data_IF_100955084110
#
_entry.id   IF_100955084110
#
_cell.length_a   1.000
_cell.length_b   1.000
_cell.length_c   1.000
_cell.angle_alpha   90.00
_cell.angle_beta   90.00
_cell.angle_gamma   90.00
#
_symmetry.space_group_name_H-M   'P 1'
#
loop_
_entity.id
_entity.type
_entity.pdbx_description
1 polymer ?
#
# COMPACT_ATOMS: atom_id res chain seq x y z
N UNK A 1 4.87 14.28 -3.65
CA UNK A 1 3.84 13.90 -4.64
C UNK A 1 3.45 12.64 -3.42
N UNK A 2 2.91 13.26 -2.35
CA UNK A 2 2.33 11.96 -1.30
C UNK A 2 1.15 11.84 -1.58
N UNK A 3 -0.11 12.82 -2.01
CA UNK A 3 -1.27 12.77 -1.89
C UNK A 3 -1.85 12.92 -3.85
N UNK A 4 -3.35 12.03 -4.04
CA UNK A 4 -3.43 12.31 -5.40
C UNK A 4 -2.68 11.92 -6.19
N UNK A 5 -1.86 10.76 -5.96
CA UNK A 5 -1.09 10.75 -6.75
C UNK A 5 -0.64 9.31 -6.73
N UNK A 6 -0.06 9.25 -8.80
CA UNK A 6 0.11 7.89 -9.17
C UNK A 6 0.64 7.58 -10.18
N UNK A 7 1.41 6.26 -10.53
CA UNK A 7 2.73 6.00 -11.42
C UNK A 7 1.85 5.15 -12.30
N UNK A 8 1.55 5.92 -13.30
CA UNK A 8 0.67 5.67 -14.96
C UNK A 8 1.93 4.63 -15.37
N UNK A 9 1.51 3.08 -15.78
CA UNK A 9 2.86 2.36 -16.45
C UNK A 9 2.39 3.07 -18.18
N UNK A 10 3.62 3.34 -18.84
CA UNK A 10 3.46 3.14 -20.27
C UNK A 10 4.43 2.81 -20.92
N UNK A 11 4.52 2.72 -22.38
CA UNK A 11 5.61 2.25 -23.22
C UNK A 11 7.11 2.60 -22.97
N UNK A 12 7.87 1.83 -22.67
CA UNK A 12 9.21 2.63 -22.28
C UNK A 12 9.58 3.22 -21.11
N UNK A 13 8.64 4.30 -21.04
CA UNK A 13 9.18 5.60 -19.79
C UNK A 13 7.08 5.44 -19.19
N UNK A 14 7.34 4.95 -17.98
CA UNK A 14 6.03 5.35 -16.96
C UNK A 14 6.16 6.96 -16.71
N UNK A 15 4.90 6.98 -16.51
CA UNK A 15 4.39 8.53 -16.18
C UNK A 15 3.80 8.97 -14.75
N UNK A 16 4.39 10.17 -14.01
CA UNK A 16 3.60 10.23 -12.36
C UNK A 16 3.00 11.34 -12.86
N UNK A 17 1.64 10.97 -12.45
CA UNK A 17 0.60 11.72 -12.11
C UNK A 17 0.10 12.10 -11.13
N UNK A 18 -0.52 13.78 -11.00
CA UNK A 18 -1.63 14.07 -9.87
C UNK A 18 -2.19 14.32 -9.92
N UNK A 19 -3.64 14.69 -9.32
CA UNK A 19 -4.91 14.71 -9.44
C UNK A 19 -5.29 16.08 -8.43
N UNK A 20 -5.00 16.82 -8.46
CA UNK A 20 -5.25 17.70 -7.39
C UNK A 20 -6.50 18.17 -7.00
N UNK A 21 -7.56 17.77 -7.66
CA UNK A 21 -8.85 17.86 -7.36
C UNK A 21 -9.32 16.39 -6.66
N UNK A 22 -8.65 15.52 -6.59
CA UNK A 22 -9.29 14.48 -5.66
C UNK A 22 -9.61 14.75 -4.28
N UNK A 23 -10.82 13.97 -4.16
CA UNK A 23 -11.56 13.88 -2.25
C UNK A 23 -11.85 13.10 -2.14
N UNK A 24 -11.51 11.85 -3.00
CA UNK A 24 -12.24 10.64 -1.92
C UNK A 24 -10.52 9.62 -1.83
N UNK A 25 -11.03 8.55 -0.91
CA UNK A 25 -10.43 7.58 -0.59
C UNK A 25 -10.41 6.33 -1.58
N UNK A 26 -9.27 5.53 -1.79
CA UNK A 26 -9.46 4.57 -2.16
C UNK A 26 -9.45 3.57 -1.34
N UNK A 27 -10.16 2.06 -1.10
CA UNK A 27 -9.96 1.38 0.13
C UNK A 27 -9.72 0.01 -0.62
N UNK A 28 -8.89 -0.92 -0.65
CA UNK A 28 -8.59 -2.22 -0.80
C UNK A 28 -9.00 -3.39 0.04
N UNK A 29 -10.03 -4.11 -0.16
CA UNK A 29 -10.48 -5.19 1.08
C UNK A 29 -10.72 -6.34 0.12
N UNK A 30 -9.98 -7.51 0.59
CA UNK A 30 -10.72 -9.22 -0.17
C UNK A 30 -10.30 -8.94 -1.71
N UNK A 31 -9.23 -8.05 -2.37
CA UNK A 31 -9.06 -7.72 -3.58
C UNK A 31 -10.17 -6.64 -4.24
N UNK A 32 -10.87 -6.38 -3.77
CA UNK A 32 -12.32 -5.62 -3.99
C UNK A 32 -11.95 -4.36 -3.48
N UNK A 33 -12.21 -3.04 -4.69
CA UNK A 33 -12.11 -1.61 -4.73
C UNK A 33 -13.42 -0.65 -4.33
N UNK A 34 -12.79 -0.30 -3.46
CA UNK A 34 -13.95 0.83 -2.70
C UNK A 34 -13.47 2.18 -2.54
N UNK A 35 -14.40 3.10 -3.23
CA UNK A 35 -14.05 4.25 -2.63
C UNK A 35 -15.19 5.54 -2.59
N UNK A 36 -14.75 6.66 -1.32
CA UNK A 36 -15.94 7.22 -0.91
C UNK A 36 -14.94 8.63 -0.33
N UNK A 37 -15.61 9.47 -0.04
CA UNK A 37 -15.03 10.99 -0.33
C UNK A 37 -14.60 11.48 1.09
N UNK A 38 -13.43 11.77 1.22
CA UNK A 38 -13.21 11.84 2.37
C UNK A 38 -12.67 13.70 2.65
N UNK A 39 -12.50 14.47 2.36
CA UNK A 39 -13.21 15.68 2.13
C UNK A 39 -14.23 16.30 0.86
N UNK A 40 -15.07 17.08 2.07
CA UNK A 40 -16.14 17.49 1.30
C UNK A 40 -15.61 18.52 0.25
N UNK A 41 -16.96 19.14 -0.19
CA UNK A 41 -16.85 20.28 -2.04
C UNK A 41 -16.14 21.04 -0.98
N UNK A 42 -16.28 21.65 0.16
CA UNK A 42 -15.63 23.11 0.69
C UNK A 42 -14.00 22.71 0.85
N UNK A 43 -14.09 21.82 0.98
CA UNK A 43 -12.31 21.01 1.19
C UNK A 43 -12.33 20.83 2.75
N UNK A 44 -13.11 20.52 3.38
CA UNK A 44 -13.17 20.24 4.87
C UNK A 44 -13.11 18.63 5.40
N UNK A 45 -12.18 18.40 6.05
CA UNK A 45 -12.14 16.55 6.48
C UNK A 45 -13.59 16.58 6.48
N UNK A 46 -14.38 15.11 6.14
CA UNK A 46 -15.62 14.95 6.01
C UNK A 46 -15.97 14.23 8.03
N UNK A 47 -16.86 14.59 8.27
CA UNK A 47 -16.84 14.27 9.76
C UNK A 47 -16.21 12.53 10.21
N UNK A 48 -15.43 12.38 11.08
CA UNK A 48 -14.63 10.99 11.25
C UNK A 48 -15.58 9.71 11.89
N UNK A 49 -16.60 9.84 12.16
CA UNK A 49 -17.95 9.25 12.77
C UNK A 49 -18.84 8.79 11.26
N UNK A 50 -18.92 10.08 10.46
CA UNK A 50 -18.87 9.10 8.69
C UNK A 50 -18.01 8.15 8.15
N UNK A 51 -17.08 8.95 8.08
CA UNK A 51 -15.88 7.86 8.21
C UNK A 51 -15.40 6.47 8.55
N UNK A 52 -15.93 6.46 9.68
CA UNK A 52 -15.96 5.35 10.39
C UNK A 52 -17.30 4.35 9.96
N UNK A 53 -18.45 5.09 9.74
CA UNK A 53 -19.16 4.18 9.25
C UNK A 53 -19.21 3.98 7.89
N UNK A 54 -18.48 4.40 6.87
CA UNK A 54 -18.13 4.03 5.53
C UNK A 54 -17.19 2.86 5.36
N UNK A 55 -15.70 2.86 6.65
CA UNK A 55 -15.35 2.06 6.88
C UNK A 55 -15.38 0.19 7.21
N UNK A 56 -16.91 0.50 8.70
CA UNK A 56 -17.57 -0.34 9.11
C UNK A 56 -18.36 -1.09 7.99
N UNK A 57 -18.42 -0.17 6.93
CA UNK A 57 -19.53 -1.44 5.97
C UNK A 57 -18.80 -1.79 4.82
N UNK A 58 -17.82 -1.21 4.54
CA UNK A 58 -16.36 -2.04 3.91
C UNK A 58 -15.75 -3.16 4.23
N UNK A 59 -15.92 -3.19 5.39
CA UNK A 59 -15.79 -4.28 6.57
C UNK A 59 -16.62 -5.42 6.71
N UNK A 60 -18.02 -4.85 6.52
CA UNK A 60 -19.39 -5.75 6.29
C UNK A 60 -19.54 -6.48 5.78
N UNK A 61 -18.69 -6.16 4.39
CA UNK A 61 -19.10 -6.35 2.97
C UNK A 61 -18.20 -8.07 2.80
N UNK A 62 -19.74 -8.87 2.60
CA UNK A 62 -19.28 -10.31 2.09
C UNK A 62 -19.15 -10.95 1.47
N UNK A 63 -18.82 -9.99 0.05
CA UNK A 63 -18.31 -10.41 -0.95
C UNK A 63 -17.32 -11.34 -0.72
N UNK A 64 -16.72 -12.05 -1.85
CA UNK A 64 -15.88 -13.10 -2.30
C UNK A 64 -14.70 -12.12 -2.75
N UNK A 65 -13.29 -12.94 -2.31
CA UNK A 65 -12.19 -12.53 -3.55
C UNK A 65 -12.67 -12.19 -4.69
N UNK A 66 -12.52 -11.41 -5.71
CA UNK A 66 -12.44 -11.64 -7.24
C UNK A 66 -11.80 -12.57 -7.69
N UNK A 67 -12.66 -13.64 -9.06
CA UNK A 67 -11.87 -14.70 -9.19
C UNK A 67 -10.58 -14.17 -9.99
N UNK A 68 -10.57 -13.34 -10.84
CA UNK A 68 -9.39 -12.38 -11.43
C UNK A 68 -8.75 -11.04 -10.40
N UNK A 69 -8.54 -11.06 -9.45
CA UNK A 69 -7.79 -9.47 -8.93
C UNK A 69 -6.86 -8.75 -9.19
N UNK A 70 -7.10 -7.65 -9.53
CA UNK A 70 -6.57 -6.53 -10.32
C UNK A 70 -5.11 -5.89 -9.77
N UNK A 71 -4.82 -6.29 -8.51
CA UNK A 71 -3.94 -5.76 -7.61
C UNK A 71 -2.57 -6.08 -8.16
N UNK A 72 -2.63 -8.08 -8.83
CA UNK A 72 -1.72 -8.39 -9.70
C UNK A 72 -0.86 -7.66 -10.80
N UNK A 73 -1.88 -7.04 -11.42
CA UNK A 73 -1.72 -6.62 -13.02
C UNK A 73 -0.31 -4.93 -12.78
N UNK A 74 -0.55 -4.38 -11.44
CA UNK A 74 0.23 -3.41 -10.99
C UNK A 74 1.82 -4.08 -10.60
N UNK A 75 1.77 -5.11 -10.44
CA UNK A 75 3.25 -5.84 -9.80
C UNK A 75 4.10 -6.26 -11.05
N UNK A 76 3.39 -6.37 -12.52
CA UNK A 76 3.49 -6.49 -13.94
C UNK A 76 4.84 -6.66 -14.03
N UNK A 77 6.21 -6.54 -15.31
CA UNK A 77 6.56 -5.55 -16.33
C UNK A 77 5.99 -4.68 -16.79
N UNK A 78 6.68 -3.35 -16.82
CA UNK A 78 5.81 -2.18 -16.85
C UNK A 78 5.24 -2.44 -18.12
N UNK A 79 5.95 -2.41 -19.05
CA UNK A 79 5.59 -2.76 -20.53
C UNK A 79 4.25 -3.61 -20.82
N UNK A 80 4.16 -4.67 -20.09
CA UNK A 80 3.35 -5.30 -19.99
C UNK A 80 2.34 -4.65 -19.18
N UNK A 81 2.45 -4.32 -18.14
CA UNK A 81 1.53 -3.43 -17.43
C UNK A 81 0.90 -2.54 -18.11
N UNK A 82 1.47 -1.33 -18.72
CA UNK A 82 1.29 -0.28 -19.83
C UNK A 82 0.25 -1.24 -20.80
N UNK A 83 0.54 -2.10 -21.74
CA UNK A 83 -0.35 -2.93 -22.72
C UNK A 83 -1.88 -3.18 -22.18
N UNK A 84 -1.72 -3.89 -20.69
CA UNK A 84 -2.95 -4.47 -20.37
C UNK A 84 -3.54 -3.27 -19.73
N UNK A 85 -2.70 -2.39 -18.87
CA UNK A 85 -4.15 -1.03 -19.03
C UNK A 85 -4.73 -0.38 -19.95
N UNK A 86 -4.19 -0.42 -21.01
CA UNK A 86 -4.72 0.40 -22.50
C UNK A 86 -6.19 -0.65 -22.45
N UNK A 87 -5.85 -1.99 -22.37
CA UNK A 87 -7.05 -2.50 -22.99
C UNK A 87 -8.25 -2.75 -21.73
N UNK A 88 -7.49 -2.30 -20.54
CA UNK A 88 -8.63 -2.15 -19.58
C UNK A 88 -9.37 -0.40 -19.93
N UNK A 89 -8.91 0.06 -20.67
CA UNK A 89 -9.20 1.09 -21.00
C UNK A 89 -10.60 0.95 -22.10
N UNK A 90 -9.74 0.60 -23.09
CA UNK A 90 -10.82 0.02 -24.19
C UNK A 90 -11.60 -0.72 -24.15
N UNK A 91 -11.38 -1.40 -23.07
CA UNK A 91 -12.76 -2.29 -22.74
C UNK A 91 -13.68 -1.81 -21.41
N UNK A 92 -13.61 -0.18 -21.39
CA UNK A 92 -14.90 0.51 -20.73
C UNK A 92 -14.23 0.71 -19.35
N UNK A 93 -13.22 0.54 -18.44
CA UNK A 93 -12.33 0.81 -17.20
C UNK A 93 -12.09 2.09 -17.15
N UNK A 94 -12.13 2.72 -17.66
CA UNK A 94 -11.32 4.34 -17.82
C UNK A 94 -12.03 5.00 -16.35
N UNK A 95 -13.34 5.50 -15.71
CA UNK A 95 -13.85 5.54 -15.13
C UNK A 95 -13.11 4.99 -14.03
N UNK A 96 -13.12 4.06 -13.60
CA UNK A 96 -12.89 2.96 -12.50
C UNK A 96 -11.34 3.22 -11.92
N UNK A 97 -10.71 3.15 -13.37
CA UNK A 97 -9.09 3.46 -13.24
C UNK A 97 -8.58 5.00 -12.96
N UNK A 98 -9.45 6.05 -13.24
CA UNK A 98 -9.39 7.27 -13.45
C UNK A 98 -9.65 7.71 -11.41
N UNK A 99 -10.69 6.81 -11.28
CA UNK A 99 -10.96 7.15 -9.65
C UNK A 99 -10.02 6.73 -8.74
N UNK A 100 -9.21 5.21 -9.09
CA UNK A 100 -8.05 4.09 -8.34
C UNK A 100 -6.90 5.35 -8.64
N UNK A 101 -6.72 5.91 -9.82
CA UNK A 101 -5.31 7.10 -10.00
C UNK A 101 -5.67 8.13 -9.29
N UNK A 102 -6.58 8.89 -9.14
CA UNK A 102 -7.04 9.96 -8.63
C UNK A 102 -7.26 10.08 -6.97
N UNK A 103 -7.28 9.16 -6.66
CA UNK A 103 -7.97 8.79 -4.89
C UNK A 103 -6.48 9.70 -4.35
N UNK A 104 -6.55 9.99 -2.69
CA UNK A 104 -5.71 11.09 -2.27
C UNK A 104 -4.68 9.84 -1.71
N UNK A 105 -5.30 8.70 -1.22
CA UNK A 105 -4.32 7.38 -0.97
C UNK A 105 -4.74 6.29 -1.14
N UNK A 106 -4.25 4.78 -1.45
CA UNK A 106 -4.83 3.81 -1.03
C UNK A 106 -4.70 3.20 0.42
N UNK A 107 -5.81 2.81 0.80
CA UNK A 107 -5.84 2.06 2.22
C UNK A 107 -6.21 0.56 2.03
N UNK A 108 -5.54 -0.45 2.52
CA UNK A 108 -5.18 -1.86 2.06
C UNK A 108 -5.91 -2.26 3.43
N UNK A 109 -7.29 -2.50 3.89
CA UNK A 109 -7.64 -3.83 4.82
C UNK A 109 -7.37 -5.32 4.77
N UNK A 110 -6.64 -5.93 5.05
CA UNK A 110 -6.44 -7.28 5.14
C UNK A 110 -7.06 -7.85 6.23
N UNK A 111 -7.35 -8.69 6.34
CA UNK A 111 -8.56 -9.76 7.07
C UNK A 111 -7.87 -10.78 7.98
N UNK A 112 -6.62 -10.85 7.90
CA UNK A 112 -5.82 -12.01 8.79
C UNK A 112 -5.00 -10.87 10.11
N UNK A 113 -4.38 -11.28 11.30
CA UNK A 113 -3.48 -10.56 12.03
C UNK A 113 -1.82 -11.44 11.11
N UNK A 114 -0.98 -10.55 12.22
CA UNK A 114 0.45 -10.72 11.77
C UNK A 114 0.69 -11.88 12.52
N UNK A 115 1.40 -12.73 12.27
CA UNK A 115 2.23 -14.11 13.15
C UNK A 115 3.33 -13.66 13.86
N UNK A 116 4.48 -13.39 12.83
CA UNK A 116 5.70 -13.14 13.22
C UNK A 116 6.63 -11.94 12.64
N UNK A 117 7.66 -11.54 13.26
CA UNK A 117 8.81 -10.20 11.90
C UNK A 117 8.59 -10.98 10.64
N UNK A 118 9.19 -12.44 10.44
CA UNK A 118 9.05 -12.63 8.72
C UNK A 118 8.02 -12.37 7.88
N UNK A 119 6.29 -12.73 8.77
CA UNK A 119 4.91 -12.53 7.99
C UNK A 119 5.12 -11.16 7.97
N UNK A 120 5.17 -10.25 8.54
CA UNK A 120 4.72 -8.71 9.03
C UNK A 120 6.17 -7.97 7.57
N UNK A 121 6.90 -8.25 7.42
CA UNK A 121 7.88 -8.40 6.53
C UNK A 121 7.71 -8.50 5.18
N UNK A 122 7.18 -9.75 4.87
CA UNK A 122 6.50 -10.26 3.66
C UNK A 122 5.35 -9.67 3.58
N UNK A 123 4.72 -9.53 4.33
CA UNK A 123 2.98 -8.53 4.19
C UNK A 123 2.92 -7.04 3.90
N UNK A 124 4.18 -5.92 4.36
CA UNK A 124 4.30 -5.12 4.14
C UNK A 124 4.90 -4.80 2.66
N UNK A 125 6.26 -5.64 2.86
CA UNK A 125 6.65 -5.35 1.22
C UNK A 125 6.21 -5.76 0.11
N UNK A 126 5.07 -7.06 0.20
CA UNK A 126 4.71 -7.18 -1.54
C UNK A 126 3.38 -7.86 -1.25
N UNK A 127 3.18 -8.25 0.26
CA UNK A 127 1.37 -8.79 0.54
C UNK A 127 0.94 -10.07 -0.17
N UNK A 128 0.15 -10.70 -0.58
CA UNK A 128 -0.49 -11.62 -1.11
C UNK A 128 -0.61 -11.27 -3.11
N UNK A 129 -0.47 -9.66 -3.21
CA UNK A 129 -0.76 -9.47 -4.52
C UNK A 129 -1.88 -9.06 -4.90
N UNK A 130 -2.88 -9.53 -4.24
CA UNK A 130 -4.25 -9.29 -4.26
C UNK A 130 -4.95 -7.83 -3.69
N UNK A 131 -4.52 -7.50 -2.75
CA UNK A 131 -4.66 -6.20 -1.83
C UNK A 131 -3.63 -5.26 -2.04
N UNK A 132 -3.25 -4.73 -2.74
CA UNK A 132 -2.28 -3.87 -2.83
C UNK A 132 -2.69 -2.87 -4.31
N UNK A 133 -2.27 -1.86 -4.08
CA UNK A 133 -2.22 -0.74 -6.04
C UNK A 133 -0.86 -0.59 -5.96
N UNK A 134 0.05 -1.27 -6.03
CA UNK A 134 1.62 -0.89 -6.04
C UNK A 134 2.10 0.35 -6.84
N UNK A 135 1.24 0.46 -7.88
CA UNK A 135 1.27 2.18 -8.56
C UNK A 135 1.18 3.45 -7.70
N UNK A 136 0.22 3.17 -6.66
CA UNK A 136 -0.24 4.38 -6.14
C UNK A 136 1.19 4.92 -5.01
N UNK A 137 1.07 6.05 -4.95
CA UNK A 137 2.06 7.05 -4.57
C UNK A 137 2.55 6.49 -2.86
N UNK A 138 1.46 6.18 -2.15
CA UNK A 138 1.13 4.79 -0.91
C UNK A 138 0.39 4.64 -0.79
N UNK A 139 0.66 3.17 0.33
CA UNK A 139 -0.65 2.75 0.93
C UNK A 139 -0.46 2.55 2.19
N UNK A 140 -1.52 2.88 2.99
CA UNK A 140 -1.59 2.06 4.35
C UNK A 140 -2.08 0.57 4.16
N UNK A 141 -1.27 -0.15 4.67
CA UNK A 141 -1.78 -0.98 4.99
C UNK A 141 -2.01 -1.07 6.63
N UNK A 142 -3.29 -2.07 6.94
CA UNK A 142 -3.89 -2.09 8.27
C UNK A 142 -4.39 -4.09 8.44
N UNK A 143 -3.55 -3.78 9.35
CA UNK A 143 -3.99 -5.72 9.46
C UNK A 143 -5.07 -5.79 10.39
N UNK A 144 -6.37 -7.28 10.49
CA UNK A 144 -6.90 -7.34 11.56
C UNK A 144 -6.86 -7.31 12.96
N UNK A 145 -5.29 -7.51 13.31
CA UNK A 145 -4.98 -7.01 14.19
C UNK A 145 -4.35 -5.31 14.62
N UNK A 146 -4.13 -4.57 14.40
CA UNK A 146 -4.25 -3.54 13.78
C UNK A 146 -2.83 -2.99 13.69
N UNK A 147 -1.94 -3.89 13.47
CA UNK A 147 -0.67 -4.11 12.77
C UNK A 147 -0.39 -2.38 11.83
N UNK A 148 0.12 -1.38 11.30
CA UNK A 148 0.15 -0.94 10.34
C UNK A 148 1.22 -0.32 9.70
N UNK A 149 1.20 -0.27 8.40
CA UNK A 149 2.45 0.06 7.64
C UNK A 149 2.51 1.15 6.39
N UNK A 150 3.25 1.80 5.97
CA UNK A 150 3.38 2.21 5.10
C UNK A 150 3.84 1.29 3.84
N UNK A 151 3.49 1.29 2.79
CA UNK A 151 3.93 0.86 1.39
C UNK A 151 3.90 1.58 0.06
N UNK A 152 4.99 2.19 -0.60
CA UNK A 152 5.40 3.26 -1.02
C UNK A 152 5.85 3.25 -2.50
N UNK A 153 5.48 3.75 -3.50
CA UNK A 153 6.07 3.72 -4.77
C UNK A 153 7.60 4.64 -4.74
N UNK A 154 8.77 3.78 -5.15
CA UNK A 154 10.02 4.53 -5.05
C UNK A 154 9.98 5.59 -6.13
N UNK A 155 9.54 5.63 -7.22
CA UNK A 155 9.71 6.41 -8.36
C UNK A 155 9.83 7.90 -8.43
N UNK A 156 8.70 8.64 -7.60
CA UNK A 156 8.31 9.92 -7.19
C UNK A 156 9.56 10.58 -6.32
N UNK A 157 9.90 10.27 -5.34
CA UNK A 157 10.60 10.48 -4.59
C UNK A 157 11.85 9.76 -3.57
N UNK A 158 12.38 10.37 -2.66
CA UNK A 158 13.67 9.44 -2.17
C UNK A 158 13.16 8.89 -0.71
N UNK A 159 12.05 9.14 -0.18
CA UNK A 159 11.46 8.35 1.12
C UNK A 159 11.55 9.71 1.95
N UNK A 160 12.14 11.17 2.00
CA UNK A 160 11.80 11.44 2.89
C UNK A 160 10.45 12.31 3.45
N UNK A 161 9.68 12.59 2.35
CA UNK A 161 8.45 13.12 2.12
C UNK A 161 7.75 11.72 2.83
N UNK A 162 8.06 10.52 2.86
CA UNK A 162 7.28 9.60 3.36
C UNK A 162 7.85 9.23 5.26
N UNK A 163 8.55 9.62 5.38
CA UNK A 163 9.22 9.39 6.41
C UNK A 163 8.70 10.70 7.56
N UNK A 164 8.54 11.70 6.46
CA UNK A 164 7.53 12.86 7.86
C UNK A 164 6.52 12.75 7.89
N UNK A 165 5.64 12.17 6.69
CA UNK A 165 4.49 12.00 7.16
C UNK A 165 4.25 10.83 8.00
N UNK A 166 5.00 9.61 7.89
CA UNK A 166 4.62 8.85 9.30
C UNK A 166 5.03 9.13 10.48
N UNK A 167 5.82 9.57 10.53
CA UNK A 167 6.18 10.35 11.94
C UNK A 167 4.88 11.35 12.53
N UNK A 168 4.22 12.39 11.48
CA UNK A 168 3.32 13.05 12.16
C UNK A 168 2.35 12.20 12.15
N UNK A 169 2.08 11.52 11.24
CA UNK A 169 0.67 10.68 11.60
C UNK A 169 0.70 9.79 12.67
N UNK A 170 1.51 9.28 12.92
CA UNK A 170 2.23 7.90 14.07
C UNK A 170 1.32 9.00 15.41
N UNK A 171 2.62 10.06 15.42
CA UNK A 171 2.02 11.15 16.52
C UNK A 171 0.42 11.37 16.56
N UNK A 172 0.06 12.08 15.60
CA UNK A 172 -1.26 12.48 15.80
C UNK A 172 -2.27 11.68 16.13
N UNK A 173 -2.19 10.84 15.39
CA UNK A 173 -3.24 9.32 15.48
C UNK A 173 -2.96 8.55 16.89
N UNK A 174 -2.45 8.84 17.78
CA UNK A 174 -1.76 8.34 18.84
C UNK A 174 -2.31 9.38 20.46
N UNK A 175 -1.34 10.35 20.29
CA UNK A 175 -1.51 11.59 20.80
C UNK A 175 -3.02 12.08 20.56
N UNK A 176 -3.61 12.68 19.81
CA UNK A 176 -5.34 12.97 19.64
C UNK A 176 -5.84 12.54 18.25
N UNK A 177 -6.21 11.05 19.00
CA UNK A 177 -6.69 9.79 18.02
C UNK A 177 -8.67 10.59 17.83
N UNK A 178 -8.98 10.58 16.53
CA UNK A 178 -10.24 11.60 15.68
C UNK A 178 -11.07 10.82 16.50
N UNK A 179 -10.79 9.05 17.19
CA UNK A 179 -12.51 8.23 17.49
C UNK A 179 -11.67 7.53 18.60
N UNK A 180 -12.54 6.86 19.67
CA UNK A 180 -11.92 5.91 20.26
C UNK A 180 -12.33 4.57 20.25
N UNK A 181 -12.71 3.32 20.72
CA UNK A 181 -13.05 2.02 20.32
C UNK A 181 -14.18 2.35 20.72
N UNK A 182 -15.01 3.29 21.60
CA UNK A 182 -16.10 3.63 22.06
C UNK A 182 -17.05 4.08 21.31
N UNK A 183 -16.39 5.12 20.00
CA UNK A 183 -17.11 6.01 18.99
C UNK A 183 -18.00 5.04 18.35
N UNK A 184 -19.15 5.99 18.50
CA UNK A 184 -20.22 5.45 17.52
C UNK A 184 -19.85 5.35 16.11
N UNK A 185 -20.26 4.70 14.81
CA UNK A 185 -20.16 5.30 13.63
C UNK A 185 -21.95 6.08 13.35
N UNK A 186 -21.50 7.04 12.74
CA UNK A 186 -22.87 8.23 12.12
C UNK A 186 -23.80 6.91 11.70
N UNK A 187 -24.98 7.49 11.77
CA UNK A 187 -26.32 7.06 10.88
C UNK A 187 -26.10 7.54 9.92
N UNK A 188 -25.31 7.09 8.60
CA UNK A 188 -25.65 7.70 7.38
C UNK A 188 -25.79 6.30 6.19
N UNK A 189 -25.87 6.29 5.18
CA UNK A 189 -26.63 5.54 4.36
C UNK A 189 -25.40 5.45 3.62
N UNK A 190 -24.30 4.76 3.82
CA UNK A 190 -22.69 3.88 3.33
C UNK A 190 -22.86 3.31 1.92
N UNK A 191 -24.17 3.21 1.86
CA UNK A 191 -24.13 2.07 0.60
C UNK A 191 -24.60 3.29 -0.77
N UNK A 192 -25.18 4.45 -0.49
CA UNK A 192 -24.87 5.58 -1.33
C UNK A 192 -23.76 6.45 -1.21
N UNK A 193 -22.83 6.36 -0.49
CA UNK A 193 -21.63 7.27 -0.35
C UNK A 193 -20.48 6.24 -0.85
N UNK A 194 -20.27 5.07 -0.41
CA UNK A 194 -19.15 3.95 -0.58
C UNK A 194 -19.68 3.32 -1.49
N UNK A 195 -18.72 3.81 -3.18
CA UNK A 195 -19.18 2.90 -4.30
C UNK A 195 -18.06 1.73 -4.55
N UNK A 196 -18.55 0.59 -4.43
CA UNK A 196 -17.89 -0.77 -4.94
C UNK A 196 -17.35 -0.49 -6.68
N UNK A 197 -16.36 -0.32 -6.88
CA UNK A 197 -15.81 -0.04 -8.60
C UNK A 197 -15.73 -1.74 -8.98
N UNK A 198 -16.50 -1.55 -10.32
CA UNK A 198 -16.66 -2.75 -10.78
C UNK A 198 -15.51 -2.68 -12.31
N UNK A 199 -15.13 -3.77 -12.64
CA UNK A 199 -14.20 -3.70 -13.80
C UNK A 199 -14.35 -4.95 -14.94
N UNK A 200 -15.13 -4.81 -16.22
CA UNK A 200 -15.41 -5.62 -17.23
C UNK A 200 -13.94 -6.08 -17.28
N UNK A 201 -14.05 -6.90 -17.22
CA UNK A 201 -12.65 -7.84 -17.67
C UNK A 201 -13.41 -8.88 -18.85
N UNK A 202 -12.80 -9.46 -20.02
CA UNK A 202 -12.85 -9.72 -21.27
C UNK A 202 -11.44 -11.18 -21.10
N UNK A 203 -12.03 -11.95 -22.20
CA UNK A 203 -10.78 -13.24 -21.68
C UNK A 203 -9.03 -12.98 -21.79
N UNK A 204 -8.93 -11.77 -22.32
CA UNK A 204 -7.46 -11.32 -22.65
C UNK A 204 -6.89 -10.89 -21.65
N UNK A 205 -7.84 -10.74 -20.81
CA UNK A 205 -7.68 -9.77 -19.46
C UNK A 205 -7.29 -10.25 -18.48
N UNK A 206 -8.54 -11.32 -18.26
CA UNK A 206 -8.74 -12.55 -17.12
C UNK A 206 -7.83 -12.65 -17.34
N UNK A 207 -6.48 -13.74 -18.46
CA UNK A 207 -5.63 -14.16 -19.12
C UNK A 207 -4.37 -13.45 -18.32
N UNK A 208 -4.25 -12.02 -18.71
CA UNK A 208 -3.40 -11.47 -18.10
C UNK A 208 -3.18 -11.45 -16.52
N UNK A 209 -4.14 -11.14 -16.13
CA UNK A 209 -4.28 -11.33 -14.40
C UNK A 209 -3.86 -12.69 -13.78
N UNK A 210 -4.72 -13.88 -14.35
CA UNK A 210 -3.63 -14.80 -14.15
C UNK A 210 -1.98 -15.19 -14.86
N UNK A 211 -1.33 -14.70 -15.50
CA UNK A 211 0.08 -14.56 -16.04
C UNK A 211 0.52 -13.79 -14.89
N UNK A 212 0.30 -12.33 -14.60
CA UNK A 212 0.84 -11.50 -13.60
C UNK A 212 0.93 -12.08 -12.16
N UNK A 213 -0.05 -13.11 -11.79
CA UNK A 213 -0.48 -13.53 -10.57
C UNK A 213 0.75 -14.56 -10.49
N UNK A 214 0.91 -15.70 -11.44
CA UNK A 214 2.49 -16.51 -11.77
C UNK A 214 3.15 -15.64 -11.55
N UNK A 215 3.91 -15.10 -12.11
CA UNK A 215 4.79 -13.47 -11.78
C UNK A 215 5.19 -13.26 -10.33
N UNK A 216 3.90 -12.70 -10.55
CA UNK A 216 4.32 -12.41 -8.54
C UNK A 216 4.43 -13.46 -7.73
N UNK A 217 3.59 -15.04 -7.60
CA UNK A 217 4.00 -15.71 -7.27
C UNK A 217 5.21 -16.18 -7.02
N UNK A 218 5.76 -16.25 -8.25
CA UNK A 218 7.23 -16.88 -9.04
C UNK A 218 8.19 -15.94 -8.18
N UNK A 219 8.21 -14.25 -8.15
CA UNK A 219 9.34 -13.90 -7.50
C UNK A 219 8.88 -13.56 -6.23
N UNK A 220 7.93 -13.96 -5.65
CA UNK A 220 7.92 -14.17 -4.00
C UNK A 220 8.71 -15.10 -3.54
N UNK A 221 7.96 -16.15 -4.00
CA UNK A 221 8.84 -17.77 -3.59
C UNK A 221 10.63 -17.43 -3.53
N UNK A 222 10.79 -16.93 -4.12
CA UNK A 222 12.39 -16.35 -4.56
C UNK A 222 13.20 -15.58 -3.21
N UNK A 223 11.70 -14.40 -2.35
CA UNK A 223 12.63 -14.06 -1.95
C UNK A 223 11.82 -14.83 -0.36
N UNK A 224 13.53 -14.68 0.49
CA UNK A 224 13.36 -15.24 2.20
C UNK A 224 14.02 -13.45 2.71
N UNK A 225 13.09 -13.29 3.89
CA UNK A 225 13.13 -12.31 4.85
C UNK A 225 13.65 -12.72 6.32
N UNK A 226 14.69 -12.53 7.10
CA UNK A 226 14.67 -12.44 8.53
C UNK A 226 15.22 -11.13 9.09
N UNK A 227 14.65 -11.56 10.49
CA UNK A 227 15.52 -10.09 10.97
C UNK A 227 16.21 -10.48 12.16
N UNK A 228 16.90 -9.61 12.68
CA UNK A 228 17.63 -9.68 14.30
C UNK A 228 17.66 -8.80 15.05
N UNK A 229 17.36 -8.71 16.19
CA UNK A 229 17.59 -7.79 17.09
C UNK A 229 18.45 -7.79 17.94
N UNK A 230 19.24 -6.83 17.71
CA UNK A 230 20.83 -6.88 18.61
C UNK A 230 20.78 -6.05 20.15
N UNK A 231 20.43 -7.14 20.89
CA UNK A 231 20.10 -6.11 22.26
C UNK A 231 21.36 -5.90 23.29
N UNK A 232 22.80 -6.15 22.97
CA UNK A 232 24.13 -5.67 23.78
C UNK A 232 24.03 -4.24 23.81
N UNK A 233 23.70 -3.86 23.04
CA UNK A 233 24.12 -2.11 22.94
C UNK A 233 23.57 -1.71 21.47
N UNK A 234 24.42 -0.38 21.64
CA UNK A 234 23.76 0.50 20.37
C UNK A 234 24.08 1.60 20.47
N UNK A 235 23.47 3.05 19.65
CA UNK A 235 23.73 4.43 19.86
C UNK A 235 25.06 4.75 20.69
N UNK A 236 24.28 4.52 22.56
CA UNK A 236 24.91 5.21 23.81
C UNK A 236 25.90 4.06 23.98
N UNK A 237 26.23 3.37 24.12
CA UNK A 237 27.29 2.29 24.11
C UNK A 237 28.27 2.84 22.97
N UNK A 238 28.51 2.86 21.73
CA UNK A 238 29.27 3.17 20.48
C UNK A 238 29.91 4.56 20.93
N UNK A 239 28.76 5.23 21.30
CA UNK A 239 29.24 6.63 21.61
C UNK A 239 29.86 7.04 22.62
N UNK A 240 30.14 6.38 23.69
CA UNK A 240 30.99 6.06 24.96
C UNK A 240 32.24 5.48 24.47
N UNK A 241 32.75 4.76 23.34
CA UNK A 241 33.79 4.73 22.68
C UNK A 241 33.95 5.48 21.59
N UNK A 242 33.44 6.91 21.48
CA UNK A 242 34.20 7.61 20.19
C UNK A 242 33.86 6.86 18.93
N UNK A 243 32.80 6.12 18.89
CA UNK A 243 32.82 5.42 17.26
C UNK A 243 31.60 5.68 16.97
N UNK A 244 31.27 6.11 15.82
CA UNK A 244 29.89 6.25 14.54
C UNK A 244 29.13 5.24 14.76
N UNK A 245 27.80 5.12 15.48
CA UNK A 245 27.22 4.01 15.24
C UNK A 245 26.68 3.29 13.56
N UNK A 246 26.67 4.17 12.94
CA UNK A 246 26.31 3.92 11.50
C UNK A 246 27.72 3.31 10.89
N UNK A 247 29.00 4.00 11.35
CA UNK A 247 30.02 3.61 11.00
C UNK A 247 30.30 2.16 11.21
N UNK A 248 29.82 1.68 12.62
CA UNK A 248 30.24 -0.06 12.88
C UNK A 248 29.06 -0.38 12.98
N UNK A 249 28.03 -0.24 12.34
CA UNK A 249 26.68 -1.10 11.61
C UNK A 249 26.52 -1.47 9.96
N UNK A 250 27.44 -0.35 9.58
CA UNK A 250 28.14 -0.89 8.15
C UNK A 250 29.37 -1.60 7.86
N UNK A 251 30.03 -1.32 8.74
CA UNK A 251 32.02 -2.47 9.39
C UNK A 251 31.06 -3.77 8.99
N UNK A 252 29.70 -3.56 10.32
CA UNK A 252 29.30 -5.57 10.33
C UNK A 252 29.11 -6.16 9.60
N UNK A 253 28.39 -5.31 8.38
CA UNK A 253 27.69 -5.84 7.01
C UNK A 253 29.20 -6.04 6.45
N UNK A 254 30.28 -5.66 6.01
CA UNK A 254 31.48 -5.70 5.34
C UNK A 254 32.28 -6.99 6.21
N UNK A 255 32.21 -7.14 7.15
CA UNK A 255 32.90 -7.87 7.62
C UNK A 255 31.52 -9.29 8.18
N UNK A 256 30.73 -9.23 7.95
CA UNK A 256 29.66 -10.71 7.94
C UNK A 256 30.15 -10.85 6.17
N UNK A 257 29.59 -9.99 5.06
CA UNK A 257 29.92 -10.33 3.92
C UNK A 257 31.24 -11.45 3.45
N UNK A 258 32.16 -10.89 4.09
CA UNK A 258 33.44 -11.43 4.26
C UNK A 258 33.93 -12.74 4.78
N UNK A 259 33.12 -12.54 5.98
CA UNK A 259 32.96 -14.01 6.50
C UNK A 259 32.15 -15.40 6.17
N UNK A 260 31.12 -14.67 4.96
CA UNK A 260 30.31 -15.68 4.68
C UNK A 260 30.64 -16.16 3.37
N UNK A 261 31.24 -15.05 2.41
CA UNK A 261 31.42 -15.40 1.28
C UNK A 261 32.77 -15.29 0.93
N UNK A 262 34.09 -14.79 1.69
CA UNK A 262 35.61 -14.63 1.29
C UNK A 262 35.67 -13.71 0.69
N UNK A 263 34.82 -12.59 0.58
CA UNK A 263 35.11 -11.45 -0.80
C UNK A 263 34.29 -10.00 -0.16
N UNK A 264 34.78 -8.59 -1.28
CA UNK A 264 34.62 -7.58 -0.05
C UNK A 264 33.21 -6.94 -1.67
N UNK A 265 32.51 -6.36 -1.00
CA UNK A 265 31.12 -5.77 -1.99
C UNK A 265 31.47 -4.59 -2.05
#
# INVERSE_FOLDING_TARGET
RLFNSTRIPKLNKDELVTHEKGRHLLVLRNGNFYVFDILDKDGNIVKVTETLAHLKYILSDSSPVPEFPLGYLTSENRNTWAMVRQKLIDNGNQEALQKVDSAIFCLCLDDFPIKDLGHLSHNMLHGSGLNRWYDKSFSIIMTKDGTAAINFEHSWGDGVAVLRFQNEVFKDSTERPAVSPQSAPAAVDSSKAVEKLSFNLDDSLKAAVTEAKKNFDSAVGLLTIASMEFKRGGKEFLKTQKLSPDAISQLSFQMAFLRQYGQTT
#
